data_IF_394980294695
#
_entry.id   IF_394980294695
#
_cell.length_a   1.000
_cell.length_b   1.000
_cell.length_c   1.000
_cell.angle_alpha   90.00
_cell.angle_beta   90.00
_cell.angle_gamma   90.00
#
_symmetry.space_group_name_H-M   'P 1'
#
loop_
_entity.id
_entity.type
_entity.pdbx_description
1 polymer ?
#
# COMPACT_ATOMS: atom_id res chain seq x y z
N UNK A 1 -10.72 -2.13 10.76
CA UNK A 1 -9.58 -2.59 9.42
C UNK A 1 -9.68 -2.27 8.28
N UNK A 2 -10.87 -1.80 7.80
CA UNK A 2 -11.30 -1.04 6.53
C UNK A 2 -10.68 0.61 7.04
N UNK A 3 -10.80 1.25 7.76
CA UNK A 3 -10.46 2.36 8.36
C UNK A 3 -9.34 2.78 8.15
N UNK A 4 -7.90 1.67 8.85
CA UNK A 4 -6.47 2.22 8.86
C UNK A 4 -6.13 1.76 6.91
N UNK A 5 -6.62 0.91 6.43
CA UNK A 5 -6.41 0.79 5.08
C UNK A 5 -7.04 2.21 4.13
N UNK A 6 -7.96 2.79 4.34
CA UNK A 6 -8.65 3.90 4.02
C UNK A 6 -7.66 4.98 4.12
N UNK A 7 -7.15 4.91 5.59
CA UNK A 7 -6.08 5.82 6.12
C UNK A 7 -4.87 6.07 5.46
N UNK A 8 -4.30 4.77 4.84
CA UNK A 8 -2.95 4.41 3.99
C UNK A 8 -3.61 4.59 2.64
N UNK A 9 -4.19 4.46 1.79
CA UNK A 9 -4.78 4.56 0.70
C UNK A 9 -4.37 6.71 0.62
N UNK A 10 -5.12 6.83 1.44
CA UNK A 10 -5.28 8.77 1.55
C UNK A 10 -3.87 9.42 1.27
N UNK A 11 -3.14 8.55 2.22
CA UNK A 11 -1.60 8.69 2.64
C UNK A 11 -0.85 9.15 1.16
N UNK A 12 -1.03 8.00 0.30
CA UNK A 12 -0.23 7.58 -0.83
C UNK A 12 0.63 8.47 -2.01
N UNK A 13 1.62 8.51 -2.31
CA UNK A 13 1.65 9.52 -3.12
C UNK A 13 0.83 9.24 -4.81
N UNK A 14 0.05 10.10 -5.52
CA UNK A 14 -0.49 10.33 -6.71
C UNK A 14 -2.04 9.93 -6.12
N UNK A 15 -2.32 9.68 -5.15
CA UNK A 15 -3.72 9.83 -4.02
C UNK A 15 -4.34 10.81 -4.04
N UNK A 16 -5.30 12.12 -4.79
CA UNK A 16 -5.87 12.99 -4.71
C UNK A 16 -6.98 12.66 -3.61
N UNK A 17 -8.06 11.48 -3.68
CA UNK A 17 -9.28 11.77 -3.33
C UNK A 17 -9.14 10.04 -3.25
N UNK A 18 -10.10 9.45 -2.42
CA UNK A 18 -10.45 8.20 -2.03
C UNK A 18 -12.36 8.20 -2.05
N UNK A 19 -12.73 7.52 -3.41
CA UNK A 19 -14.05 7.05 -3.04
C UNK A 19 -14.40 5.88 -2.34
N UNK A 20 -15.56 5.59 -1.06
CA UNK A 20 -15.60 4.91 -0.38
C UNK A 20 -17.32 4.39 -0.38
N UNK A 21 -17.79 3.72 -0.30
CA UNK A 21 -18.71 2.88 -0.22
C UNK A 21 -19.02 2.16 1.41
N UNK A 22 -20.36 2.54 1.96
CA UNK A 22 -20.71 1.70 3.29
C UNK A 22 -21.99 1.41 3.11
N UNK A 23 -22.39 0.24 3.24
CA UNK A 23 -23.26 -0.81 3.52
C UNK A 23 -24.46 -0.54 4.68
N UNK A 24 -23.98 0.44 5.94
CA UNK A 24 -24.54 0.73 6.58
C UNK A 24 -24.25 1.89 7.58
N UNK A 25 -25.04 2.80 8.64
CA UNK A 25 -24.47 3.92 9.09
C UNK A 25 -23.41 3.40 10.03
N UNK A 26 -23.05 2.46 10.55
CA UNK A 26 -21.76 2.30 11.49
C UNK A 26 -20.35 2.17 10.72
N UNK A 27 -20.45 1.28 9.07
CA UNK A 27 -19.66 1.46 8.36
C UNK A 27 -18.76 2.90 7.99
N UNK A 28 -20.14 3.38 7.28
CA UNK A 28 -19.82 4.88 7.25
C UNK A 28 -19.02 6.02 8.19
N UNK A 29 -19.17 5.80 9.46
CA UNK A 29 -18.62 6.52 10.62
C UNK A 29 -17.52 5.93 11.04
N UNK A 30 -16.94 4.66 10.52
CA UNK A 30 -15.68 3.97 10.58
C UNK A 30 -14.82 4.48 9.35
N UNK A 31 -15.30 4.48 8.32
CA UNK A 31 -15.25 4.89 6.79
C UNK A 31 -14.42 6.35 7.33
N UNK A 32 -15.76 7.48 8.25
CA UNK A 32 -14.81 9.09 8.50
C UNK A 32 -14.08 8.80 9.07
N UNK A 33 -13.91 8.28 9.90
CA UNK A 33 -12.70 8.26 11.52
C UNK A 33 -11.53 8.12 10.60
N UNK A 34 -11.55 7.60 9.70
CA UNK A 34 -10.28 7.08 8.54
C UNK A 34 -9.43 8.41 8.47
N UNK A 35 -10.69 9.10 8.38
CA UNK A 35 -9.84 11.31 7.86
C UNK A 35 -9.12 11.66 8.64
N UNK A 36 -9.38 11.50 9.62
CA UNK A 36 -8.80 11.99 11.29
C UNK A 36 -7.72 11.31 11.91
N UNK A 37 -7.07 9.89 10.62
CA UNK A 37 -6.00 9.26 11.07
C UNK A 37 -4.88 9.77 9.98
N UNK A 38 -4.07 10.00 10.85
CA UNK A 38 -2.64 10.20 10.37
C UNK A 38 -1.38 9.26 10.76
N UNK A 39 -1.26 8.82 9.66
CA UNK A 39 0.06 7.16 9.73
C UNK A 39 1.43 8.03 9.76
N UNK A 40 2.05 7.89 10.60
CA UNK A 40 3.50 7.80 10.78
C UNK A 40 4.42 7.46 9.22
N UNK A 41 5.16 7.71 9.03
CA UNK A 41 6.55 7.61 7.97
C UNK A 41 6.53 5.90 8.60
N UNK A 42 6.98 5.50 9.85
CA UNK A 42 7.65 4.07 10.28
C UNK A 42 6.68 3.37 9.98
N UNK A 43 5.08 3.41 10.49
CA UNK A 43 3.56 2.42 9.94
C UNK A 43 3.85 2.42 8.63
N UNK A 44 3.67 3.67 7.54
CA UNK A 44 3.38 4.13 6.46
C UNK A 44 4.27 2.98 5.60
N UNK A 45 5.38 2.76 6.14
CA UNK A 45 6.83 2.26 5.48
C UNK A 45 6.52 0.70 5.80
N UNK A 46 6.19 0.18 7.36
CA UNK A 46 5.88 -1.21 7.52
C UNK A 46 4.59 -1.70 6.73
N UNK A 47 3.60 -0.97 6.51
CA UNK A 47 2.56 -1.31 5.70
C UNK A 47 2.95 -1.56 4.20
N UNK A 48 3.32 -0.34 4.17
CA UNK A 48 4.22 -1.24 2.10
C UNK A 48 5.29 -2.26 2.41
N UNK A 49 6.19 -2.36 3.03
CA UNK A 49 6.77 -3.60 2.85
C UNK A 49 5.95 -4.55 2.82
N UNK A 50 5.17 -4.90 3.76
CA UNK A 50 3.62 -6.27 4.14
C UNK A 50 3.20 -6.38 2.97
N UNK A 51 3.16 -5.42 2.19
CA UNK A 51 1.48 -5.26 1.20
C UNK A 51 2.39 -5.30 -0.22
N UNK A 52 3.66 -5.35 -0.21
CA UNK A 52 4.32 -5.35 -1.33
C UNK A 52 3.99 -6.46 -2.39
N UNK A 53 3.68 -5.92 -3.46
CA UNK A 53 3.91 -7.22 -4.26
C UNK A 53 4.81 -8.00 -4.88
N UNK A 54 4.66 -9.46 -4.86
CA UNK A 54 5.76 -10.03 -6.56
C UNK A 54 6.25 -9.26 -7.85
N UNK A 55 7.54 -8.93 -8.09
CA UNK A 55 7.67 -8.63 -9.13
C UNK A 55 6.85 -9.31 -10.12
N UNK A 56 5.94 -8.51 -10.80
CA UNK A 56 5.50 -9.11 -12.46
C UNK A 56 6.66 -9.10 -13.29
N UNK A 57 6.13 -10.09 -14.48
CA UNK A 57 6.82 -9.85 -15.40
C UNK A 57 7.13 -8.65 -16.84
N UNK A 58 8.23 -8.28 -17.08
CA UNK A 58 9.30 -9.20 -17.14
C UNK A 58 10.15 -8.79 -16.17
N UNK A 59 9.51 -8.04 -14.76
CA UNK A 59 10.96 -7.75 -13.53
C UNK A 59 11.30 -8.47 -13.02
N UNK A 60 10.83 -9.53 -12.35
CA UNK A 60 11.60 -10.78 -12.35
C UNK A 60 12.85 -11.55 -13.12
N UNK A 61 12.31 -11.30 -14.22
CA UNK A 61 13.06 -11.70 -15.13
C UNK A 61 14.41 -11.35 -15.30
N UNK A 62 14.13 -9.90 -15.62
CA UNK A 62 15.41 -9.46 -15.74
C UNK A 62 16.38 -9.43 -14.23
N UNK A 63 15.62 -9.60 -13.25
CA UNK A 63 16.95 -9.95 -12.05
C UNK A 63 17.35 -11.42 -12.01
N UNK A 64 16.25 -12.07 -12.51
CA UNK A 64 16.95 -13.72 -12.71
C UNK A 64 18.00 -14.04 -13.35
N UNK A 65 17.70 -13.12 -14.59
CA UNK A 65 18.94 -13.03 -15.46
C UNK A 65 20.19 -12.06 -15.26
N UNK A 66 19.91 -11.31 -14.52
CA UNK A 66 21.60 -10.68 -13.77
C UNK A 66 21.61 -10.94 -12.83
N UNK A 67 21.63 -12.60 -12.05
CA UNK A 67 22.18 -12.64 -10.63
C UNK A 67 23.62 -13.21 -11.56
N UNK A 68 23.04 -14.25 -12.80
CA UNK A 68 24.76 -14.98 -13.23
C UNK A 68 25.81 -14.32 -13.96
N UNK A 69 25.49 -12.80 -14.29
CA UNK A 69 26.67 -11.98 -14.17
C UNK A 69 27.56 -11.64 -13.04
N UNK A 70 26.92 -11.19 -12.30
CA UNK A 70 27.20 -10.93 -10.89
C UNK A 70 28.17 -11.77 -9.71
N UNK A 71 27.69 -12.98 -9.86
CA UNK A 71 28.27 -14.17 -9.27
C UNK A 71 30.27 -14.95 -10.20
N UNK A 72 30.65 -13.87 -11.06
CA UNK A 72 31.59 -14.67 -11.86
C UNK A 72 32.82 -13.31 -11.27
N UNK A 73 32.73 -12.13 -10.88
CA UNK A 73 33.46 -11.08 -10.48
C UNK A 73 34.23 -11.35 -9.25
#
# INVERSE_FOLDING_TARGET
AAEIALAWVRQQPGVTSTIIGAKNPEQLQSNLHSTELILSADELKRIDEISALPKEYPGWMVEFQGKDRKDGM
#
